data_IF_466759372034
#
_entry.id   IF_466759372034
#
_cell.length_a   1.000
_cell.length_b   1.000
_cell.length_c   1.000
_cell.angle_alpha   90.00
_cell.angle_beta   90.00
_cell.angle_gamma   90.00
#
_symmetry.space_group_name_H-M   'P 1'
#
loop_
_entity.id
_entity.type
_entity.pdbx_description
1 polymer ?
#
# COMPACT_ATOMS: atom_id res chain seq x y z
N UNK A 1 -23.32 -12.36 11.92
CA UNK A 1 -21.48 -12.99 12.75
C UNK A 1 -20.73 -13.09 11.44
N UNK A 2 -21.38 -13.80 10.53
CA UNK A 2 -20.39 -14.60 9.30
C UNK A 2 -19.92 -13.11 8.57
N UNK A 3 -20.96 -12.34 8.46
CA UNK A 3 -20.26 -11.08 6.97
C UNK A 3 -19.37 -10.43 8.01
N UNK A 4 -18.86 -10.20 9.20
CA UNK A 4 -17.69 -9.45 9.68
C UNK A 4 -16.49 -10.39 9.57
N UNK A 5 -16.83 -11.72 9.36
CA UNK A 5 -15.18 -12.51 9.66
C UNK A 5 -14.90 -12.44 7.91
N UNK A 6 -15.54 -12.53 6.85
CA UNK A 6 -14.71 -12.02 5.36
C UNK A 6 -14.60 -11.26 5.36
N UNK A 7 -15.29 -9.83 6.25
CA UNK A 7 -14.67 -8.50 5.66
C UNK A 7 -13.50 -8.47 6.45
N UNK A 8 -12.93 -8.87 8.12
CA UNK A 8 -11.74 -9.05 8.47
C UNK A 8 -11.16 -10.01 7.16
N UNK A 9 -10.86 -10.80 7.38
CA UNK A 9 -10.61 -11.39 6.59
C UNK A 9 -10.21 -10.88 5.12
N UNK A 10 -10.55 -9.72 4.43
CA UNK A 10 -10.34 -9.18 2.88
C UNK A 10 -9.26 -8.39 3.52
N UNK A 11 -9.31 -7.58 4.74
CA UNK A 11 -8.62 -6.49 5.18
C UNK A 11 -7.45 -7.13 5.06
N UNK A 12 -7.07 -8.20 6.25
CA UNK A 12 -6.07 -8.81 6.67
C UNK A 12 -4.67 -9.20 6.13
N UNK A 13 -5.90 -9.79 4.51
CA UNK A 13 -5.22 -10.24 3.29
C UNK A 13 -4.26 -8.96 2.21
N UNK A 14 -4.64 -7.89 2.51
CA UNK A 14 -4.38 -6.48 2.43
C UNK A 14 -3.47 -6.05 3.04
N UNK A 15 -3.26 -6.08 4.34
CA UNK A 15 -2.34 -6.21 5.09
C UNK A 15 -1.27 -6.62 5.16
N UNK A 16 -1.27 -8.23 4.78
CA UNK A 16 -0.81 -8.91 4.64
C UNK A 16 0.23 -8.61 3.40
N UNK A 17 -0.22 -8.44 2.53
CA UNK A 17 0.47 -7.88 1.18
C UNK A 17 1.06 -6.70 1.32
N UNK A 18 0.80 -5.81 1.77
CA UNK A 18 1.25 -4.47 2.10
C UNK A 18 2.86 -4.92 2.83
N UNK A 19 2.60 -5.19 4.16
CA UNK A 19 3.78 -5.79 4.92
C UNK A 19 4.65 -6.60 4.28
N UNK A 20 4.05 -7.52 3.33
CA UNK A 20 5.50 -7.92 3.02
C UNK A 20 5.74 -7.59 1.69
N UNK A 21 5.86 -6.29 0.96
CA UNK A 21 6.22 -5.25 0.12
C UNK A 21 7.05 -4.41 0.80
N UNK A 22 6.43 -3.92 2.39
CA UNK A 22 7.22 -3.32 3.08
C UNK A 22 8.70 -3.59 3.57
N UNK A 23 8.19 -5.09 3.99
CA UNK A 23 9.21 -5.71 4.50
C UNK A 23 10.45 -6.00 3.62
N UNK A 24 10.29 -6.30 2.33
CA UNK A 24 10.95 -6.20 0.82
C UNK A 24 11.66 -5.48 0.58
N UNK A 25 11.16 -4.16 0.68
CA UNK A 25 11.75 -3.00 0.22
C UNK A 25 12.98 -2.34 1.75
N UNK A 26 12.24 -3.01 2.85
CA UNK A 26 13.31 -2.61 3.85
C UNK A 26 14.41 -3.41 4.20
N UNK A 27 14.37 -4.60 3.16
CA UNK A 27 15.92 -5.39 3.03
C UNK A 27 16.67 -5.13 1.87
N UNK A 28 16.38 -4.31 1.09
CA UNK A 28 17.15 -3.17 0.17
C UNK A 28 18.37 -2.34 0.82
N UNK A 29 18.94 -2.65 -0.23
CA UNK A 29 19.62 -1.36 0.05
C UNK A 29 19.44 -0.19 -0.26
N UNK A 30 19.66 0.84 0.74
CA UNK A 30 19.84 2.40 0.59
C UNK A 30 19.66 2.90 -0.61
N UNK A 31 18.35 3.64 -1.11
CA UNK A 31 18.62 3.99 -2.76
C UNK A 31 17.24 4.49 -3.07
N UNK A 32 17.22 5.42 -4.33
CA UNK A 32 16.11 5.74 -4.82
C UNK A 32 14.65 4.81 -5.08
N UNK A 33 15.22 3.70 -5.61
CA UNK A 33 14.12 2.70 -5.63
C UNK A 33 13.62 2.77 -4.57
N UNK A 34 14.53 2.24 -3.16
CA UNK A 34 13.78 1.75 -1.85
C UNK A 34 13.02 3.20 -1.23
N UNK A 35 13.31 4.06 -1.38
CA UNK A 35 12.50 5.21 -0.92
C UNK A 35 11.23 5.65 -1.82
N UNK A 36 11.30 5.43 -2.84
CA UNK A 36 10.49 5.07 -4.21
C UNK A 36 9.36 4.32 -3.43
N UNK A 37 9.45 3.07 -3.18
CA UNK A 37 8.70 1.85 -2.51
C UNK A 37 8.06 2.75 -1.46
N UNK A 38 9.08 2.90 -0.42
CA UNK A 38 8.56 3.51 0.93
C UNK A 38 7.55 4.31 0.62
N UNK A 39 7.82 5.61 0.01
CA UNK A 39 6.86 6.65 0.07
C UNK A 39 5.35 6.23 -0.50
N UNK A 40 5.36 5.27 -1.81
CA UNK A 40 4.52 5.03 -2.35
C UNK A 40 3.23 3.89 -1.01
N UNK A 41 4.11 2.98 -0.42
CA UNK A 41 3.60 2.39 0.32
C UNK A 41 2.98 3.12 1.22
N UNK A 42 3.45 4.69 2.11
CA UNK A 42 3.29 5.26 3.29
C UNK A 42 1.98 6.73 2.74
N UNK A 43 1.88 6.25 1.07
CA UNK A 43 0.59 7.10 0.78
C UNK A 43 -0.55 6.28 0.89
N UNK A 44 -0.66 4.49 0.97
CA UNK A 44 -1.75 3.81 0.75
C UNK A 44 -1.91 3.22 1.97
N UNK A 45 -0.87 3.85 3.29
CA UNK A 45 -1.25 3.32 4.46
C UNK A 45 -2.57 3.64 5.49
N UNK A 46 -2.42 5.03 5.67
CA UNK A 46 -3.79 5.53 6.49
C UNK A 46 -4.90 4.90 5.87
N UNK A 47 -5.10 4.90 4.16
CA UNK A 47 -6.29 4.38 4.00
C UNK A 47 -6.58 2.98 4.44
N UNK A 48 -5.18 1.91 4.67
CA UNK A 48 -5.08 0.49 4.79
C UNK A 48 -6.07 0.98 6.29
N UNK A 49 -5.29 1.77 6.87
CA UNK A 49 -5.79 1.78 8.67
C UNK A 49 -7.37 2.09 8.68
N UNK A 50 -7.67 2.96 8.69
CA UNK A 50 -9.01 3.20 8.43
C UNK A 50 -9.83 2.19 7.95
N UNK A 51 -9.57 1.49 6.88
CA UNK A 51 -10.55 0.27 7.03
C UNK A 51 -10.19 -0.67 7.96
N UNK A 52 -9.33 -1.13 8.37
CA UNK A 52 -9.15 -1.82 9.94
C UNK A 52 -10.53 -1.30 10.56
N UNK A 53 -9.55 0.10 11.20
CA UNK A 53 -10.16 0.32 12.47
C UNK A 53 -11.99 1.25 12.29
N UNK A 54 -12.30 1.37 11.37
CA UNK A 54 -13.23 2.31 10.83
C UNK A 54 -14.44 1.01 10.28
N UNK A 55 -16.18 1.38 10.52
CA UNK A 55 -16.64 0.62 9.72
C UNK A 55 -17.07 1.96 8.61
N UNK A 56 -15.97 1.50 7.39
CA UNK A 56 -16.39 2.46 6.33
C UNK A 56 -17.65 1.54 5.52
N UNK A 57 -18.64 2.28 4.47
CA UNK A 57 -19.66 2.09 4.36
C UNK A 57 -18.98 1.15 2.79
N UNK A 58 -19.94 0.41 2.52
CA UNK A 58 -19.32 -0.71 1.29
C UNK A 58 -19.00 -0.18 -0.25
N UNK A 59 -19.92 0.53 -0.35
CA UNK A 59 -19.19 1.60 -1.58
C UNK A 59 -17.95 1.93 -1.57
N UNK A 60 -18.00 3.02 -0.35
CA UNK A 60 -16.66 3.71 0.11
C UNK A 60 -15.28 2.32 0.42
N UNK A 61 -15.60 1.52 1.12
CA UNK A 61 -14.94 -0.09 1.30
C UNK A 61 -14.38 0.06 -0.45
N UNK A 62 -15.10 -0.38 -0.98
CA UNK A 62 -14.66 -0.68 -2.61
C UNK A 62 -13.28 0.25 -3.23
N UNK A 63 -14.21 1.19 -2.90
CA UNK A 63 -12.81 2.54 -3.49
C UNK A 63 -11.87 2.02 -2.74
N UNK A 64 -11.64 2.49 -1.25
CA UNK A 64 -10.69 2.07 -0.71
C UNK A 64 -9.62 0.75 -0.92
N UNK A 65 -10.37 -0.20 -1.49
CA UNK A 65 -9.82 -1.63 -1.29
C UNK A 65 -8.87 -1.28 -2.37
N UNK A 66 -9.58 -0.71 -3.99
CA UNK A 66 -9.06 -0.33 -5.28
C UNK A 66 -7.63 0.41 -5.26
N UNK A 67 -7.74 1.62 -4.10
CA UNK A 67 -6.74 2.81 -4.23
C UNK A 67 -5.43 1.88 -3.50
N UNK A 68 -5.97 1.08 -2.57
CA UNK A 68 -4.28 0.39 -1.66
C UNK A 68 -3.75 -0.57 -2.48
N UNK A 69 -5.19 -0.95 -2.97
CA UNK A 69 -4.61 -2.56 -4.04
C UNK A 69 -3.53 -2.08 -5.26
N UNK A 70 -4.14 -0.84 -5.66
CA UNK A 70 -3.36 -0.23 -7.14
C UNK A 70 -1.90 0.60 -6.60
N UNK A 71 -1.94 1.31 -5.34
CA UNK A 71 -0.48 1.31 -4.54
C UNK A 71 0.37 0.67 -4.33
N UNK A 72 -0.21 -0.99 -3.26
CA UNK A 72 0.85 -1.64 -3.37
C UNK A 72 1.56 -2.28 -5.09
N UNK A 73 0.72 -2.43 -6.02
CA UNK A 73 0.57 -3.29 -7.22
C UNK A 73 1.82 -2.02 -7.63
N UNK A 74 1.54 -0.59 -7.32
CA UNK A 74 2.98 0.03 -8.02
C UNK A 74 3.88 0.19 -7.29
N UNK A 75 3.97 0.03 -6.03
CA UNK A 75 4.99 -0.32 -5.07
C UNK A 75 6.02 -1.88 -5.16
N UNK A 76 5.03 -3.00 -5.86
CA UNK A 76 5.79 -3.62 -6.51
C UNK A 76 6.16 -3.56 -7.67
N UNK A 77 6.00 -3.27 -8.44
CA UNK A 77 6.39 -3.04 -10.07
C UNK A 77 7.32 -2.15 -10.11
N UNK A 78 7.33 -1.16 -9.32
CA UNK A 78 9.00 -0.34 -8.67
C UNK A 78 9.84 -1.26 -7.64
N UNK A 79 9.78 -2.41 -7.33
CA UNK A 79 10.91 -3.55 -6.68
C UNK A 79 10.83 -4.28 -7.50
N UNK A 80 10.53 -4.61 -9.05
CA UNK A 80 10.36 -5.35 -10.43
C UNK A 80 11.40 -4.22 -10.92
N UNK A 81 11.84 -3.10 -10.97
CA UNK A 81 12.54 -2.19 -12.00
C UNK A 81 11.57 -2.15 -13.26
N UNK A 82 9.87 -2.45 -13.21
CA UNK A 82 8.96 -2.36 -13.93
C UNK A 82 7.76 -1.11 -13.55
N UNK A 83 8.36 -0.35 -12.73
CA UNK A 83 7.56 1.07 -12.71
C UNK A 83 8.19 2.33 -12.59
N UNK A 84 7.85 3.27 -13.42
CA UNK A 84 8.80 4.15 -13.33
C UNK A 84 8.75 5.03 -11.98
N UNK A 85 9.54 5.30 -11.71
CA UNK A 85 10.57 5.75 -10.53
C UNK A 85 9.40 7.28 -10.16
N UNK A 86 9.30 7.40 -9.39
CA UNK A 86 8.26 8.89 -9.00
C UNK A 86 9.34 9.95 -9.02
N UNK A 87 8.93 11.06 -10.09
CA UNK A 87 9.92 11.59 -10.35
C UNK A 87 9.92 12.84 -8.59
N UNK A 88 11.02 12.38 -8.66
CA UNK A 88 11.69 13.34 -7.21
C UNK A 88 11.83 14.78 -7.68
N UNK A 89 10.51 15.41 -6.92
CA UNK A 89 10.67 16.90 -7.23
C UNK A 89 12.14 17.37 -6.83
N UNK A 90 12.98 18.50 -7.76
CA UNK A 90 14.09 18.91 -7.06
C UNK A 90 13.86 19.18 -5.86
N UNK A 91 14.78 19.32 -4.68
CA UNK A 91 14.35 20.00 -3.23
C UNK A 91 14.98 21.31 -3.99
N UNK A 92 13.83 22.27 -3.87
CA UNK A 92 14.32 23.59 -3.99
C UNK A 92 14.47 23.96 -2.43
N UNK A 93 16.35 24.36 -2.38
CA UNK A 93 16.75 24.86 -1.04
C UNK A 93 16.26 26.16 -0.94
#
# INVERSE_FOLDING_TARGET
>A
MVFEFFRKRAIYSLRKRYDRVREKADRMYPGQLRNAVLTTLDQVEPTLVVMEERDVNIIERGRMIKYVKAGIANAKDILKGKGMLPIQQPIRR
#
